data_IF_059320640835
#
_entry.id   IF_059320640835
#
_cell.length_a   1.000
_cell.length_b   1.000
_cell.length_c   1.000
_cell.angle_alpha   90.00
_cell.angle_beta   90.00
_cell.angle_gamma   90.00
#
_symmetry.space_group_name_H-M   'P 1'
#
loop_
_entity.id
_entity.type
_entity.pdbx_description
1 polymer ?
#
# COMPACT_ATOMS: atom_id res chain seq x y z
N UNK A 1 -19.93 -12.06 28.63
CA UNK A 1 -18.61 -12.01 30.18
C UNK A 1 -16.89 -12.49 29.49
N UNK A 2 -16.57 -12.92 28.95
CA UNK A 2 -15.51 -13.34 28.92
C UNK A 2 -14.88 -12.31 27.59
N UNK A 3 -15.69 -12.25 26.78
CA UNK A 3 -15.07 -11.53 25.36
C UNK A 3 -14.89 -10.03 25.69
N UNK A 4 -16.07 -9.73 26.77
CA UNK A 4 -16.34 -8.41 26.72
C UNK A 4 -14.63 -7.63 27.98
N UNK A 5 -14.48 -8.83 29.04
CA UNK A 5 -13.24 -8.75 29.86
C UNK A 5 -11.88 -8.34 28.61
N UNK A 6 -11.77 -9.68 27.73
CA UNK A 6 -10.63 -9.68 26.77
C UNK A 6 -10.60 -7.69 26.18
N UNK A 7 -11.52 -7.50 25.28
CA UNK A 7 -11.66 -5.69 24.69
C UNK A 7 -11.81 -5.04 26.03
N UNK A 8 -12.00 -5.19 27.04
CA UNK A 8 -11.17 -3.68 28.10
C UNK A 8 -9.47 -3.93 28.50
N UNK A 9 -8.70 -5.15 27.99
CA UNK A 9 -7.73 -5.40 27.94
C UNK A 9 -6.64 -5.04 27.20
N UNK A 10 -7.22 -5.20 25.70
CA UNK A 10 -6.62 -4.59 24.49
C UNK A 10 -6.78 -3.32 24.49
N UNK A 11 -7.99 -2.66 25.06
CA UNK A 11 -7.91 -0.93 25.01
C UNK A 11 -6.84 -0.33 26.10
N UNK A 12 -6.67 -0.88 27.13
CA UNK A 12 -5.51 -0.54 28.04
C UNK A 12 -4.44 -0.31 27.73
N UNK A 13 -4.05 -1.76 27.12
CA UNK A 13 -2.58 -2.26 26.01
C UNK A 13 -2.34 -0.71 25.32
N UNK A 14 -4.07 -0.92 24.27
CA UNK A 14 -3.58 -0.04 23.15
C UNK A 14 -3.78 1.51 23.25
N UNK A 15 -4.86 1.88 24.25
CA UNK A 15 -5.00 3.46 24.08
C UNK A 15 -3.62 3.94 24.82
N UNK A 16 -2.57 3.61 25.07
CA UNK A 16 -1.84 4.87 25.99
C UNK A 16 -0.73 5.38 24.53
N UNK A 17 -0.91 4.40 23.86
CA UNK A 17 0.23 4.48 22.50
C UNK A 17 -0.52 4.98 21.34
N UNK A 18 -1.83 5.05 20.99
CA UNK A 18 -2.27 5.20 20.17
C UNK A 18 -3.95 6.75 20.41
N UNK A 19 -3.85 6.22 21.77
CA UNK A 19 -5.10 6.98 22.10
C UNK A 19 -6.75 5.89 22.06
N UNK A 20 -7.79 6.42 22.44
CA UNK A 20 -8.83 5.89 22.52
C UNK A 20 -9.38 5.43 21.85
N UNK A 21 -9.61 6.61 20.58
CA UNK A 21 -10.43 6.29 19.08
C UNK A 21 -10.03 5.24 18.32
N UNK A 22 -8.32 5.75 18.16
CA UNK A 22 -7.44 4.42 17.28
C UNK A 22 -7.48 3.21 17.88
N UNK A 23 -7.38 2.99 19.30
CA UNK A 23 -7.33 1.90 19.47
C UNK A 23 -8.69 0.93 19.42
N UNK A 24 -9.81 1.85 19.76
CA UNK A 24 -11.11 0.94 19.56
C UNK A 24 -11.41 0.74 18.03
N UNK A 25 -11.03 1.45 17.02
CA UNK A 25 -10.62 1.57 15.40
C UNK A 25 -9.96 0.19 15.34
N UNK A 26 -8.94 -0.28 15.73
CA UNK A 26 -7.98 -1.56 15.50
C UNK A 26 -8.72 -2.64 16.02
N UNK A 27 -9.48 -2.55 17.22
CA UNK A 27 -9.86 -3.79 17.41
C UNK A 27 -11.02 -4.06 16.51
N UNK A 28 -12.33 -2.88 15.92
CA UNK A 28 -12.90 -3.32 15.15
C UNK A 28 -12.69 -3.36 13.94
N UNK A 29 -11.85 -3.20 13.46
CA UNK A 29 -10.98 -3.77 12.00
C UNK A 29 -10.76 -5.63 11.91
N UNK A 30 -10.14 -5.82 12.96
CA UNK A 30 -10.16 -7.02 13.55
C UNK A 30 -11.36 -7.74 13.28
N UNK A 31 -12.24 -7.30 13.72
CA UNK A 31 -13.49 -7.83 14.33
C UNK A 31 -14.58 -7.64 13.15
N UNK A 32 -14.65 -6.92 11.78
CA UNK A 32 -15.19 -6.71 11.18
C UNK A 32 -14.63 -7.14 10.00
N UNK A 33 -13.58 -6.66 9.42
CA UNK A 33 -12.83 -6.78 8.27
C UNK A 33 -12.12 -8.38 8.23
N UNK A 34 -11.28 -9.00 9.20
CA UNK A 34 -10.60 -9.98 9.10
C UNK A 34 -10.95 -10.85 9.65
N UNK A 35 -12.54 -10.60 10.68
CA UNK A 35 -13.60 -11.68 11.48
C UNK A 35 -12.47 -12.37 12.52
N UNK A 36 -11.20 -12.03 12.93
CA UNK A 36 -10.36 -12.26 13.60
C UNK A 36 -9.76 -11.68 14.38
N UNK A 37 -10.62 -11.97 15.81
CA UNK A 37 -10.80 -10.95 17.30
C UNK A 37 -8.97 -11.24 17.51
N UNK A 38 -8.51 -9.47 17.58
CA UNK A 38 -7.16 -10.02 18.55
C UNK A 38 -7.00 -10.11 19.80
N UNK A 39 -5.80 -11.21 20.05
CA UNK A 39 -5.62 -11.36 21.88
C UNK A 39 -5.07 -10.38 22.41
N UNK A 40 -5.31 -10.56 23.64
CA UNK A 40 -4.63 -9.38 24.80
C UNK A 40 -3.18 -9.42 24.56
N UNK A 41 -2.26 -10.51 23.98
CA UNK A 41 -0.63 -10.92 24.12
C UNK A 41 -0.37 -10.62 22.31
N UNK A 42 -1.46 -10.49 21.35
CA UNK A 42 -1.05 -9.67 20.24
C UNK A 42 -1.19 -8.36 19.97
N UNK A 43 -1.72 -7.40 20.89
CA UNK A 43 -2.04 -6.57 21.44
C UNK A 43 -0.94 -5.63 21.86
N UNK A 44 -0.24 -6.79 22.68
CA UNK A 44 1.06 -6.09 23.42
C UNK A 44 1.90 -6.17 22.44
N UNK A 45 2.10 -6.99 22.01
CA UNK A 45 2.72 -6.76 20.64
C UNK A 45 2.70 -5.76 19.51
N UNK A 46 1.63 -5.82 19.08
CA UNK A 46 1.60 -4.56 18.34
C UNK A 46 1.96 -3.42 18.91
N UNK A 47 1.35 -3.22 19.99
CA UNK A 47 1.71 -1.88 21.05
C UNK A 47 3.39 -1.60 20.60
N UNK A 48 3.85 -2.41 20.96
CA UNK A 48 5.84 -2.71 20.85
C UNK A 48 6.02 -2.18 19.75
N UNK A 49 5.56 -2.99 18.32
CA UNK A 49 6.35 -2.16 17.12
C UNK A 49 5.45 -1.14 16.88
N UNK A 50 4.15 -0.66 17.50
CA UNK A 50 3.92 0.59 17.13
C UNK A 50 4.91 1.81 17.54
N UNK A 51 5.54 1.60 18.70
CA UNK A 51 6.26 2.23 19.77
C UNK A 51 7.49 2.51 18.59
N UNK A 52 7.92 1.33 18.09
CA UNK A 52 9.38 1.33 17.36
C UNK A 52 9.33 1.67 15.97
N UNK A 53 7.90 2.15 15.57
CA UNK A 53 8.13 3.30 14.00
C UNK A 53 8.34 4.49 14.43
N UNK A 54 8.41 5.00 15.78
CA UNK A 54 8.33 6.58 15.90
C UNK A 54 7.61 7.26 15.82
N UNK A 55 6.39 6.59 15.22
CA UNK A 55 5.12 7.29 14.64
C UNK A 55 4.14 6.01 14.35
N UNK A 56 3.80 5.89 15.97
CA UNK A 56 2.46 5.06 16.23
C UNK A 56 1.36 5.03 15.47
N UNK A 57 0.95 6.37 15.83
CA UNK A 57 -0.57 6.97 15.03
C UNK A 57 -0.72 6.79 13.53
N UNK A 58 0.24 7.06 12.90
CA UNK A 58 0.29 6.89 11.52
C UNK A 58 0.49 5.86 10.55
N UNK A 59 1.29 4.92 12.00
CA UNK A 59 1.56 3.12 11.67
C UNK A 59 0.25 2.61 11.63
N UNK A 60 -0.90 3.04 12.98
CA UNK A 60 -1.92 2.37 13.36
C UNK A 60 -3.17 2.57 11.90
N UNK A 61 -2.95 4.06 11.39
CA UNK A 61 -3.78 4.35 10.37
C UNK A 61 -3.71 3.53 8.89
N UNK A 62 -2.18 3.54 8.71
CA UNK A 62 -1.93 2.87 8.04
C UNK A 62 -1.93 1.15 7.74
N UNK A 63 -2.15 0.69 9.06
CA UNK A 63 -2.68 -0.95 9.18
C UNK A 63 -3.95 -0.72 8.97
N UNK A 64 -5.06 0.16 9.16
CA UNK A 64 -6.66 -0.16 8.74
C UNK A 64 -6.67 0.36 7.65
N UNK A 65 -5.74 1.52 7.20
CA UNK A 65 -5.88 1.75 5.55
C UNK A 65 -5.32 0.74 4.76
N UNK A 66 -4.62 -0.17 4.79
CA UNK A 66 -3.86 -0.95 3.74
C UNK A 66 -4.89 -2.39 4.22
N UNK A 67 -5.89 -2.24 5.03
CA UNK A 67 -6.48 -3.64 5.75
C UNK A 67 -5.44 -4.69 6.32
N UNK A 68 -4.21 -4.10 6.91
CA UNK A 68 -3.13 -5.34 7.40
C UNK A 68 -3.75 -5.65 8.62
N UNK A 69 -3.76 -7.06 8.65
CA UNK A 69 -3.95 -7.56 10.00
C UNK A 69 -2.94 -7.65 11.68
N UNK A 70 -1.53 -7.15 10.55
CA UNK A 70 -0.81 -6.48 11.91
C UNK A 70 0.49 -5.61 11.49
N UNK A 71 1.43 -4.74 11.98
CA UNK A 71 2.70 -4.04 11.63
C UNK A 71 3.46 -4.40 12.07
N UNK A 72 4.59 -4.28 11.51
CA UNK A 72 5.72 -4.62 11.81
C UNK A 72 6.60 -3.12 11.45
N UNK A 73 7.27 -2.40 12.36
CA UNK A 73 8.16 -1.45 12.01
C UNK A 73 9.23 -1.54 10.46
N UNK A 74 9.73 -2.27 9.95
CA UNK A 74 9.95 -2.61 8.54
C UNK A 74 9.12 -2.57 8.05
N UNK A 75 8.08 -2.85 7.91
CA UNK A 75 6.38 -2.79 6.62
C UNK A 75 6.36 -1.55 6.66
N UNK A 76 6.32 -0.82 7.84
CA UNK A 76 5.86 0.65 7.77
C UNK A 76 6.83 1.52 7.07
N UNK A 77 7.78 1.49 7.82
CA UNK A 77 9.28 2.03 7.15
C UNK A 77 9.47 1.87 5.64
N UNK A 78 9.31 0.58 5.17
CA UNK A 78 9.60 0.75 3.93
C UNK A 78 8.75 1.28 2.75
N UNK A 79 7.28 1.20 3.27
CA UNK A 79 5.84 1.74 2.58
C UNK A 79 6.13 2.68 3.04
N UNK A 80 6.43 3.93 4.03
CA UNK A 80 6.70 5.02 4.58
C UNK A 80 7.65 5.59 2.70
N UNK A 81 8.84 4.69 2.55
CA UNK A 81 9.92 5.22 1.90
C UNK A 81 9.29 4.93 0.12
N UNK A 82 8.17 3.73 0.41
CA UNK A 82 7.98 3.46 -1.05
C UNK A 82 7.03 4.76 -1.35
N UNK A 83 6.30 5.39 -0.91
CA UNK A 83 5.06 6.08 -0.97
C UNK A 83 5.73 7.84 -1.43
N UNK A 84 7.36 7.94 -0.40
CA UNK A 84 8.26 8.73 -0.89
C UNK A 84 8.57 8.71 -2.18
N UNK A 85 9.35 7.42 -2.38
CA UNK A 85 9.40 7.22 -3.81
C UNK A 85 8.83 7.49 -4.92
N UNK A 86 7.04 6.91 -4.51
CA UNK A 86 6.16 7.50 -5.60
C UNK A 86 5.99 8.92 -6.13
N UNK A 87 6.15 9.74 -5.28
CA UNK A 87 6.17 10.96 -5.46
C UNK A 87 6.90 11.70 -6.49
N UNK A 88 8.26 11.52 -5.98
CA UNK A 88 9.85 11.27 -7.16
C UNK A 88 9.65 10.82 -8.35
N UNK A 89 9.57 9.70 -8.48
CA UNK A 89 9.04 9.00 -9.56
C UNK A 89 7.49 9.48 -10.72
N UNK A 90 6.91 10.26 -10.32
CA UNK A 90 5.80 10.98 -10.89
C UNK A 90 6.32 12.38 -11.42
N UNK A 91 7.74 12.74 -10.64
CA UNK A 91 8.22 13.61 -11.20
C UNK A 91 9.55 13.71 -11.97
N UNK A 92 10.23 12.02 -12.24
CA UNK A 92 10.65 11.42 -13.44
C UNK A 92 9.74 10.95 -14.09
N UNK A 93 9.22 11.89 -15.18
CA UNK A 93 9.06 11.62 -16.32
C UNK A 93 10.02 10.66 -17.04
N UNK A 94 10.44 9.37 -17.01
CA UNK A 94 11.03 9.01 -18.08
C UNK A 94 11.39 9.30 -19.19
N UNK A 95 12.41 9.25 -19.85
CA UNK A 95 12.82 9.37 -21.48
C UNK A 95 11.91 8.53 -22.04
N UNK A 96 11.81 7.55 -22.01
CA UNK A 96 10.82 6.64 -22.33
C UNK A 96 9.50 6.80 -22.60
N UNK A 97 8.65 7.57 -21.69
CA UNK A 97 7.50 8.19 -21.89
C UNK A 97 7.14 9.28 -22.75
N UNK A 98 8.31 10.00 -22.97
CA UNK A 98 8.27 11.21 -24.15
C UNK A 98 8.70 10.77 -25.56
N UNK A 99 9.15 9.60 -26.39
CA UNK A 99 9.25 8.89 -27.19
C UNK A 99 7.96 8.27 -27.73
N UNK A 100 6.82 8.24 -26.84
CA UNK A 100 6.02 7.69 -26.92
C UNK A 100 4.79 9.22 -28.22
N UNK A 101 4.98 10.16 -27.82
CA UNK A 101 4.47 11.30 -28.10
C UNK A 101 5.38 11.86 -29.83
N UNK A 102 6.12 11.28 -30.32
CA UNK A 102 6.63 11.65 -31.38
C UNK A 102 5.38 11.45 -32.23
N UNK A 103 4.38 12.46 -33.15
CA UNK A 103 3.35 11.93 -34.18
C UNK A 103 4.00 11.55 -35.52
N UNK A 104 3.64 10.29 -36.12
CA UNK A 104 4.17 9.78 -36.96
C UNK A 104 3.49 10.87 -38.30
N UNK A 105 4.21 11.87 -38.65
CA UNK A 105 3.99 12.43 -40.01
C UNK A 105 4.40 11.83 -40.89
N UNK A 106 3.11 11.68 -41.56
CA UNK A 106 3.30 11.20 -43.51
C UNK A 106 4.02 12.12 -44.15
N UNK A 107 5.27 11.99 -45.01
CA UNK A 107 5.20 12.30 -45.70
C UNK A 107 5.83 11.87 -47.56
N UNK A 108 4.36 11.66 -48.39
CA UNK A 108 4.40 11.37 -49.45
C UNK A 108 5.66 11.33 -50.65
N UNK A 109 6.18 10.50 -51.61
CA UNK A 109 6.74 10.77 -52.38
C UNK A 109 7.32 9.05 -52.89
N UNK A 110 6.70 8.96 -53.80
CA UNK A 110 6.70 9.21 -55.27
C UNK A 110 7.62 8.03 -56.21
N UNK A 111 6.89 7.42 -56.86
CA UNK A 111 8.04 6.76 -58.36
C UNK A 111 8.50 5.36 -57.52
N UNK A 112 8.54 3.93 -58.12
CA UNK A 112 8.23 3.88 -59.51
C UNK A 112 8.11 2.06 -60.00
N UNK A 113 7.70 1.43 -60.65
CA UNK A 113 7.46 0.64 -61.67
C UNK A 113 8.07 -0.63 -61.70
N UNK A 114 6.87 -1.92 -62.05
CA UNK A 114 7.54 -3.42 -62.72
C UNK A 114 7.94 -3.97 -61.90
N UNK A 115 7.61 -5.38 -62.14
CA UNK A 115 6.50 -6.29 -63.25
C UNK A 115 5.40 -7.66 -62.32
N UNK A 116 4.90 -7.92 -63.36
CA UNK A 116 3.86 -9.07 -63.08
C UNK A 116 4.43 -10.71 -63.02
N UNK A 117 3.80 -11.55 -62.46
CA UNK A 117 3.77 -12.84 -62.56
C UNK A 117 4.54 -13.95 -62.22
N UNK A 118 4.14 -15.33 -62.37
CA UNK A 118 4.39 -16.70 -62.40
C UNK A 118 4.59 -17.32 -60.80
N UNK A 119 3.70 -18.10 -61.11
CA UNK A 119 2.76 -19.55 -61.50
C UNK A 119 4.07 -20.54 -60.40
N UNK A 120 2.77 -21.06 -59.86
CA UNK A 120 3.30 -22.66 -59.61
C UNK A 120 4.56 -23.84 -60.14
N UNK A 121 4.96 -24.60 -59.47
CA UNK A 121 5.13 -26.19 -59.79
C UNK A 121 5.12 -26.85 -58.43
#
# INVERSE_FOLDING_TARGET
>A
MAKDTVSVEIMDILRPVLGEQLAAAIIEHRKRTLKKPLTVYAARMQAREYLMTGDPVGAAEMQIFRGWQAIKCDWYLKEKAREAGSINSSMRRTAVDAARDFPSGEDHFGDAFWLPGIRRH
#
